data_IF_799042836826
#
_entry.id   IF_799042836826
#
_cell.length_a   1.000
_cell.length_b   1.000
_cell.length_c   1.000
_cell.angle_alpha   90.00
_cell.angle_beta   90.00
_cell.angle_gamma   90.00
#
_symmetry.space_group_name_H-M   'P 1'
#
loop_
_entity.id
_entity.type
_entity.pdbx_description
1 polymer ?
#
# COMPACT_ATOMS: atom_id res chain seq x y z
N UNK A 1 -1.54 -3.94 -15.01
CA UNK A 1 -1.04 -5.26 -14.82
C UNK A 1 -1.88 -5.85 -13.04
N UNK A 2 -2.49 -6.76 -13.71
CA UNK A 2 -3.61 -7.34 -12.57
C UNK A 2 -3.53 -7.27 -11.08
N UNK A 3 -2.10 -7.79 -11.36
CA UNK A 3 -1.94 -8.02 -9.88
C UNK A 3 -1.38 -6.51 -8.91
N UNK A 4 -0.81 -5.48 -9.35
CA UNK A 4 -1.11 -4.24 -8.78
C UNK A 4 -2.47 -3.54 -8.39
N UNK A 5 -3.03 -4.07 -9.09
CA UNK A 5 -5.26 -3.61 -8.75
C UNK A 5 -5.46 -4.30 -7.96
N UNK A 6 -5.37 -5.53 -7.93
CA UNK A 6 -5.79 -6.89 -6.31
C UNK A 6 -4.98 -6.20 -5.38
N UNK A 7 -3.85 -6.08 -5.18
CA UNK A 7 -3.30 -5.57 -3.97
C UNK A 7 -3.66 -3.98 -4.04
N UNK A 8 -4.09 -3.10 -4.43
CA UNK A 8 -4.50 -1.81 -4.48
C UNK A 8 -6.09 -1.91 -3.93
N UNK A 9 -6.61 -3.06 -4.32
CA UNK A 9 -8.29 -3.13 -3.62
C UNK A 9 -8.51 -3.98 -2.33
N UNK A 10 -7.36 -4.94 -1.89
CA UNK A 10 -7.15 -5.12 -0.63
C UNK A 10 -6.34 -3.90 0.15
N UNK A 11 -5.66 -3.58 -0.17
CA UNK A 11 -5.38 -2.45 0.63
C UNK A 11 -6.22 -0.89 1.10
N UNK A 12 -6.88 -0.67 -0.64
CA UNK A 12 -8.01 0.45 -0.18
C UNK A 12 -8.90 0.59 1.22
N UNK A 13 -9.09 -1.01 1.37
CA UNK A 13 -10.41 -1.03 2.83
C UNK A 13 -9.44 -1.73 4.33
N UNK A 14 -8.30 -2.12 3.85
CA UNK A 14 -7.53 -2.81 4.94
C UNK A 14 -6.66 -1.55 6.42
N UNK A 15 -7.10 -0.38 6.14
CA UNK A 15 -6.44 1.04 6.89
C UNK A 15 -7.38 1.83 7.04
N UNK A 16 -7.43 1.97 8.42
CA UNK A 16 -8.14 2.87 8.78
C UNK A 16 -7.19 4.26 9.36
N UNK A 17 -6.16 4.17 9.13
CA UNK A 17 -5.45 5.58 9.28
C UNK A 17 -4.20 5.31 7.87
N UNK A 18 -3.74 6.86 7.80
CA UNK A 18 -3.19 7.36 6.80
C UNK A 18 -1.31 5.91 6.68
N UNK A 19 -1.47 5.46 5.45
CA UNK A 19 -0.42 4.33 5.79
C UNK A 19 0.27 4.60 4.50
N UNK A 20 1.75 4.65 4.19
CA UNK A 20 2.08 4.54 2.97
C UNK A 20 2.85 3.23 2.38
N UNK A 21 3.04 2.61 1.10
CA UNK A 21 2.92 1.05 0.89
C UNK A 21 4.37 1.52 -0.40
N UNK A 22 5.57 1.36 -0.10
CA UNK A 22 6.34 0.93 -1.09
C UNK A 22 6.38 -0.26 -1.84
N UNK A 23 6.42 -0.30 -2.95
CA UNK A 23 6.11 -1.82 -3.76
C UNK A 23 7.53 -2.50 -4.31
N UNK A 24 7.81 -3.36 -4.35
CA UNK A 24 9.19 -4.04 -4.75
C UNK A 24 9.56 -3.73 -6.34
N UNK A 25 9.12 -2.54 -6.78
CA UNK A 25 8.84 -1.93 -8.26
C UNK A 25 9.80 -0.76 -7.93
N UNK A 26 9.76 -0.08 -6.32
CA UNK A 26 9.62 1.48 -5.91
C UNK A 26 8.71 1.87 -5.94
N UNK A 27 7.28 1.85 -6.51
CA UNK A 27 6.37 2.37 -6.47
C UNK A 27 5.96 2.58 -5.21
N UNK A 28 5.49 3.55 -4.98
CA UNK A 28 4.94 4.47 -3.63
C UNK A 28 3.38 4.71 -3.35
N UNK A 29 2.76 3.97 -2.60
CA UNK A 29 1.48 4.73 -2.65
C UNK A 29 0.36 4.65 -0.97
N UNK A 30 -0.06 5.94 -1.21
CA UNK A 30 -0.90 5.83 0.12
C UNK A 30 -2.00 5.39 -0.05
N UNK A 31 -2.46 4.86 1.09
CA UNK A 31 -3.74 4.24 1.83
C UNK A 31 -4.04 5.03 2.97
N UNK A 32 -5.49 4.78 3.32
CA UNK A 32 -6.45 4.93 4.69
C UNK A 32 -7.03 6.62 4.61
N UNK A 33 -7.48 6.67 5.19
CA UNK A 33 -8.20 7.95 5.63
C UNK A 33 -7.71 8.42 6.99
N UNK A 34 -6.98 9.74 6.56
CA UNK A 34 -5.98 10.28 7.76
C UNK A 34 -5.76 11.92 6.73
N UNK A 35 -5.87 13.48 7.22
CA UNK A 35 -4.70 13.91 7.01
C UNK A 35 -3.69 14.10 8.24
N UNK A 36 -2.59 14.22 7.31
CA UNK A 36 -0.97 14.59 7.66
C UNK A 36 0.33 13.75 7.30
N UNK A 37 0.90 13.06 7.99
CA UNK A 37 2.01 12.43 7.44
C UNK A 37 1.82 10.69 8.12
N UNK A 38 1.93 9.74 6.54
CA UNK A 38 1.89 8.73 7.19
C UNK A 38 1.99 7.98 8.91
N UNK A 39 1.24 7.08 9.32
CA UNK A 39 1.59 6.49 10.52
C UNK A 39 2.02 5.34 10.44
N UNK A 40 2.30 4.62 9.54
CA UNK A 40 2.59 3.32 9.18
C UNK A 40 3.30 3.03 7.56
N UNK A 41 4.40 2.72 8.07
CA UNK A 41 5.02 2.67 6.41
C UNK A 41 5.47 1.14 6.03
N UNK A 42 5.16 0.69 5.05
CA UNK A 42 5.28 -0.72 5.04
C UNK A 42 6.10 -1.03 3.50
N UNK A 43 7.17 -1.89 3.08
CA UNK A 43 7.91 -1.91 2.47
C UNK A 43 7.67 -3.53 1.88
N UNK A 44 7.03 -3.72 1.00
CA UNK A 44 6.87 -4.91 0.00
C UNK A 44 8.68 -4.95 -0.71
N UNK A 45 9.59 -5.44 -0.18
CA UNK A 45 11.31 -5.70 -0.65
C UNK A 45 11.02 -6.58 -2.06
N UNK A 46 10.27 -7.40 -1.66
CA UNK A 46 10.01 -8.62 -2.91
C UNK A 46 8.65 -8.66 -3.19
N UNK A 47 8.20 -9.26 -4.36
CA UNK A 47 6.94 -9.62 -5.33
C UNK A 47 6.35 -10.77 -4.19
N UNK A 48 5.15 -10.58 -3.56
CA UNK A 48 4.49 -11.47 -2.86
C UNK A 48 3.74 -12.68 -3.91
N UNK A 49 3.88 -13.65 -4.40
CA UNK A 49 2.82 -14.34 -5.27
C UNK A 49 1.69 -14.38 -4.26
N UNK A 50 0.31 -13.44 -5.31
CA UNK A 50 -1.21 -13.46 -5.05
C UNK A 50 -1.62 -14.86 -5.87
#
# INVERSE_FOLDING_TARGET
MLEKETYSQLFKWSFSKKTQVTYWDGTVKEYGQGSGDPVFKIVFNEKIPV
#
